data_IF_146441885596
#
_entry.id   IF_146441885596
#
_cell.length_a   1.000
_cell.length_b   1.000
_cell.length_c   1.000
_cell.angle_alpha   90.00
_cell.angle_beta   90.00
_cell.angle_gamma   90.00
#
_symmetry.space_group_name_H-M   'P 1'
#
loop_
_entity.id
_entity.type
_entity.pdbx_description
1 polymer ?
#
# COMPACT_ATOMS: atom_id res chain seq x y z
N UNK A 1 12.76 -21.19 -25.35
CA UNK A 1 11.86 -20.66 -24.20
C UNK A 1 12.45 -19.73 -22.80
N UNK A 2 13.53 -20.07 -21.92
CA UNK A 2 13.99 -19.68 -21.16
C UNK A 2 13.81 -17.62 -21.37
N UNK A 3 14.28 -17.19 -22.11
CA UNK A 3 14.10 -15.80 -22.39
C UNK A 3 12.86 -15.37 -22.46
N UNK A 4 12.25 -15.68 -23.06
CA UNK A 4 10.66 -15.64 -23.37
C UNK A 4 9.47 -15.60 -21.85
N UNK A 5 10.33 -16.84 -21.17
CA UNK A 5 9.41 -16.88 -20.01
C UNK A 5 10.14 -15.65 -19.24
N UNK A 6 11.32 -15.04 -19.07
CA UNK A 6 11.39 -14.40 -17.75
C UNK A 6 11.19 -12.96 -19.05
N UNK A 7 11.01 -12.72 -20.09
CA UNK A 7 10.84 -11.20 -20.61
C UNK A 7 9.27 -11.19 -20.17
N UNK A 8 8.36 -12.28 -20.12
CA UNK A 8 7.19 -11.97 -19.71
C UNK A 8 7.00 -11.99 -18.13
N UNK A 9 7.73 -12.78 -17.27
CA UNK A 9 8.01 -12.61 -16.05
C UNK A 9 8.06 -10.82 -15.73
N UNK A 10 9.02 -10.27 -16.50
CA UNK A 10 9.44 -8.93 -16.08
C UNK A 10 8.37 -8.17 -17.14
N UNK A 11 7.46 -8.60 -17.47
CA UNK A 11 6.34 -7.57 -18.03
C UNK A 11 5.54 -7.61 -17.39
N UNK A 12 5.34 -8.73 -16.66
CA UNK A 12 4.18 -8.78 -15.53
C UNK A 12 4.52 -7.84 -14.20
N UNK A 13 5.80 -8.22 -13.74
CA UNK A 13 6.15 -7.31 -12.59
C UNK A 13 6.12 -5.73 -12.83
N UNK A 14 6.61 -5.33 -13.74
CA UNK A 14 6.26 -3.63 -14.39
C UNK A 14 4.74 -3.47 -14.01
N UNK A 15 3.81 -4.27 -14.71
CA UNK A 15 2.21 -4.07 -14.49
C UNK A 15 2.05 -4.35 -12.81
N UNK A 16 2.32 -5.42 -12.51
CA UNK A 16 2.34 -4.96 -10.40
C UNK A 16 2.61 -4.10 -9.98
N UNK A 17 3.99 -3.43 -10.66
CA UNK A 17 4.59 -2.65 -9.79
C UNK A 17 3.63 -0.84 -9.96
N UNK A 18 3.36 -0.81 -11.63
CA UNK A 18 2.49 0.05 -11.69
C UNK A 18 0.85 0.17 -10.86
N UNK A 19 0.57 -0.56 -10.99
CA UNK A 19 -0.86 -0.84 -10.20
C UNK A 19 -0.95 -0.73 -8.34
N UNK A 20 0.55 -1.48 -7.93
CA UNK A 20 0.68 -0.94 -6.11
C UNK A 20 1.76 0.58 -5.98
N UNK A 21 1.80 1.13 -7.13
CA UNK A 21 2.59 2.60 -7.21
C UNK A 21 0.75 3.33 -7.01
N UNK A 22 -0.47 3.03 -7.94
CA UNK A 22 -1.55 3.85 -8.15
C UNK A 22 -2.00 3.57 -6.79
N UNK A 23 -2.04 2.36 -6.16
CA UNK A 23 -2.90 1.86 -5.03
C UNK A 23 -2.04 2.68 -3.62
N UNK A 24 -1.02 2.89 -3.75
CA UNK A 24 -0.09 3.42 -2.71
C UNK A 24 -0.25 5.34 -3.17
N UNK A 25 -0.55 5.58 -4.31
CA UNK A 25 -0.77 7.20 -4.24
C UNK A 25 -2.38 7.13 -3.40
N UNK A 26 -3.08 6.49 -4.32
CA UNK A 26 -4.41 6.91 -3.69
C UNK A 26 -4.66 6.89 -2.38
N UNK A 27 -3.88 5.77 -1.50
CA UNK A 27 -4.28 5.94 -0.09
C UNK A 27 -3.76 7.35 0.21
N UNK A 28 -1.93 7.55 0.08
CA UNK A 28 -1.45 9.14 0.26
C UNK A 28 -2.45 9.89 0.02
N UNK A 29 -3.37 10.05 -0.96
CA UNK A 29 -4.08 10.88 -1.33
C UNK A 29 -5.52 10.97 -0.46
N UNK A 30 -5.63 9.96 0.53
CA UNK A 30 -6.88 9.65 1.83
C UNK A 30 -6.22 10.12 2.57
N UNK A 31 -5.29 10.12 3.23
CA UNK A 31 -4.77 10.39 4.65
C UNK A 31 -4.56 12.41 4.36
N UNK A 32 -4.67 13.01 3.35
CA UNK A 32 -4.55 14.47 3.05
C UNK A 32 -5.44 15.07 3.12
N UNK A 33 -6.88 14.04 3.13
CA UNK A 33 -8.47 14.32 3.07
C UNK A 33 -8.55 13.27 3.60
N UNK A 34 -8.95 13.59 5.04
CA UNK A 34 -9.84 12.65 5.83
C UNK A 34 -11.33 12.86 5.92
N UNK A 35 -12.07 13.24 4.74
CA UNK A 35 -13.79 13.10 4.67
C UNK A 35 -14.56 11.65 5.38
N UNK A 36 -13.91 11.48 6.30
CA UNK A 36 -14.64 10.36 6.81
C UNK A 36 -14.54 9.58 8.75
N UNK A 37 -16.22 9.71 8.90
CA UNK A 37 -16.20 9.71 10.06
C UNK A 37 -16.25 8.00 10.11
N UNK A 38 -15.26 7.33 9.76
CA UNK A 38 -15.31 5.72 9.68
C UNK A 38 -16.06 5.14 10.79
N UNK A 39 -17.07 3.94 11.03
CA UNK A 39 -17.69 3.53 11.80
C UNK A 39 -17.87 2.62 12.36
N UNK A 40 -18.08 1.52 12.69
CA UNK A 40 -18.21 -0.07 12.79
C UNK A 40 -19.68 -0.12 13.09
N UNK A 41 -20.70 -0.61 12.33
CA UNK A 41 -21.65 -0.67 12.69
C UNK A 41 -21.96 -2.41 13.35
N UNK A 42 -22.01 -3.01 14.35
CA UNK A 42 -22.09 -4.58 14.68
C UNK A 42 -23.53 -4.63 15.68
N UNK A 43 -23.88 -6.39 15.83
CA UNK A 43 -25.05 -6.61 16.35
C UNK A 43 -24.66 -6.72 18.12
N UNK A 44 -25.41 -6.25 19.04
CA UNK A 44 -25.16 -6.82 20.48
C UNK A 44 -26.45 -7.35 20.99
N UNK A 45 -25.93 -8.61 21.95
CA UNK A 45 -27.09 -9.57 21.78
C UNK A 45 -28.55 -9.82 22.09
N UNK A 46 -28.82 -8.07 22.02
CA UNK A 46 -30.13 -8.05 21.98
C UNK A 46 -30.82 -8.06 20.85
N UNK A 47 -30.06 -8.25 19.78
CA UNK A 47 -30.40 -8.09 17.97
C UNK A 47 -30.33 -6.22 17.67
N UNK A 48 -30.05 -5.22 18.32
CA UNK A 48 -29.57 -4.19 18.18
C UNK A 48 -28.25 -3.77 17.20
N UNK A 49 -28.57 -3.10 15.87
CA UNK A 49 -27.23 -3.02 15.41
C UNK A 49 -26.54 -1.50 16.13
N UNK A 50 -25.31 -1.51 17.18
CA UNK A 50 -24.71 -0.24 17.39
C UNK A 50 -23.81 0.10 16.30
N UNK A 51 -23.64 2.08 16.43
CA UNK A 51 -22.54 2.16 15.77
C UNK A 51 -21.84 2.68 16.54
N UNK A 52 -20.09 2.13 16.47
CA UNK A 52 -18.91 2.36 16.80
C UNK A 52 -18.08 3.52 16.58
N UNK A 53 -17.93 4.83 16.58
CA UNK A 53 -16.63 5.83 15.93
C UNK A 53 -15.66 4.87 15.78
N UNK A 54 -14.98 4.54 14.74
CA UNK A 54 -13.19 3.80 14.57
C UNK A 54 -12.37 5.53 15.26
N UNK A 55 -11.65 5.39 16.11
CA UNK A 55 -10.87 6.15 16.42
C UNK A 55 -9.86 6.73 15.27
N UNK A 56 -9.16 8.24 15.22
CA UNK A 56 -8.50 8.73 14.30
C UNK A 56 -7.47 8.10 14.18
N UNK A 57 -6.53 7.84 15.43
CA UNK A 57 -5.28 7.55 15.86
C UNK A 57 -5.03 5.43 15.43
N UNK A 58 -6.49 5.00 15.52
CA UNK A 58 -6.28 3.70 14.60
C UNK A 58 -6.49 3.55 13.07
N UNK A 59 -7.37 4.84 12.49
CA UNK A 59 -6.99 4.67 11.39
C UNK A 59 -5.90 4.51 10.43
N UNK A 60 -5.08 6.05 11.19
CA UNK A 60 -4.15 6.61 10.37
C UNK A 60 -3.10 5.34 11.05
N UNK A 61 -3.26 4.26 11.84
CA UNK A 61 -1.72 3.29 12.02
C UNK A 61 -2.20 2.29 11.02
N UNK A 62 -3.96 2.06 10.40
CA UNK A 62 -3.92 0.62 9.80
C UNK A 62 -3.15 1.09 8.82
N UNK A 63 -3.83 2.55 8.05
CA UNK A 63 -3.15 3.46 6.90
C UNK A 63 -1.33 3.21 6.62
N UNK A 64 -1.01 3.44 7.72
CA UNK A 64 0.62 3.28 7.83
C UNK A 64 1.29 2.05 7.63
N UNK A 65 0.46 1.14 8.28
CA UNK A 65 0.96 -0.18 8.17
C UNK A 65 0.49 -1.05 6.74
N UNK A 66 -0.69 -0.54 5.89
CA UNK A 66 -1.08 -0.67 4.44
C UNK A 66 -0.06 -0.23 3.56
N UNK A 67 0.62 0.80 3.94
CA UNK A 67 1.44 1.93 3.00
C UNK A 67 2.85 1.02 2.82
N UNK A 68 3.07 0.81 4.02
CA UNK A 68 4.64 0.12 4.37
C UNK A 68 4.34 -1.03 4.02
N UNK A 69 3.85 -2.10 3.96
CA UNK A 69 3.04 -3.22 3.16
C UNK A 69 3.67 -3.12 1.40
N UNK A 70 2.62 -2.08 0.87
CA UNK A 70 3.02 -1.89 -0.01
C UNK A 70 4.55 -1.66 -0.54
N UNK A 71 4.74 -0.55 -0.11
CA UNK A 71 6.12 0.26 0.12
C UNK A 71 7.10 -1.44 -0.28
N UNK A 72 7.30 -2.15 0.38
CA UNK A 72 7.85 -3.44 1.02
C UNK A 72 7.96 -4.20 -0.52
N UNK A 73 7.01 -4.14 -0.87
CA UNK A 73 6.06 -5.60 -1.91
C UNK A 73 7.00 -4.70 -3.26
N UNK A 74 6.63 -3.14 -3.42
CA UNK A 74 6.76 -2.31 -4.66
C UNK A 74 8.60 -2.72 -4.25
N UNK A 75 9.32 -2.17 -3.46
CA UNK A 75 10.62 -2.29 -3.12
C UNK A 75 11.64 -3.40 -3.71
N UNK A 76 10.94 -4.89 -3.17
CA UNK A 76 11.00 -6.42 -3.69
C UNK A 76 11.02 -6.77 -5.25
N UNK A 77 10.16 -5.89 -5.77
CA UNK A 77 9.77 -6.37 -7.53
C UNK A 77 11.06 -5.71 -7.93
N UNK A 78 11.20 -3.92 -7.57
CA UNK A 78 12.18 -3.27 -8.14
C UNK A 78 13.14 -4.03 -7.98
N UNK A 79 14.05 -4.11 -6.88
CA UNK A 79 15.31 -4.71 -6.78
C UNK A 79 15.17 -5.93 -7.76
N UNK A 80 14.11 -7.20 -7.52
CA UNK A 80 14.53 -8.13 -8.03
C UNK A 80 14.48 -8.40 -9.64
N UNK A 81 13.79 -7.59 -10.40
CA UNK A 81 13.10 -7.38 -11.77
C UNK A 81 14.88 -5.90 -12.47
N UNK A 82 15.10 -5.55 -11.51
CA UNK A 82 15.69 -4.18 -12.01
C UNK A 82 15.28 -2.88 -12.23
N UNK A 83 13.93 -2.73 -12.05
CA UNK A 83 13.04 -1.61 -12.13
C UNK A 83 13.31 -0.32 -11.68
N UNK A 84 13.43 0.97 -12.34
CA UNK A 84 13.72 2.02 -12.25
C UNK A 84 12.49 2.61 -11.76
N UNK A 85 12.68 3.26 -10.70
CA UNK A 85 11.09 4.45 -10.20
C UNK A 85 11.27 5.83 -10.98
N UNK A 86 10.07 6.61 -11.27
CA UNK A 86 10.53 7.37 -11.68
C UNK A 86 10.54 8.82 -10.15
N UNK A 87 10.95 9.94 -10.42
CA UNK A 87 11.39 10.73 -9.76
C UNK A 87 9.91 11.02 -8.53
N UNK A 88 8.82 11.06 -8.86
CA UNK A 88 8.04 11.20 -8.57
C UNK A 88 7.26 10.10 -7.54
N UNK A 89 7.40 9.14 -8.37
CA UNK A 89 7.07 7.81 -7.82
C UNK A 89 8.00 7.15 -6.33
N UNK A 90 9.12 7.60 -7.17
CA UNK A 90 10.27 7.36 -5.34
C UNK A 90 10.16 8.01 -4.22
N UNK A 91 9.79 8.97 -4.54
CA UNK A 91 8.67 10.14 -3.27
C UNK A 91 7.68 9.42 -2.83
N UNK A 92 6.96 8.96 -3.25
CA UNK A 92 6.27 7.91 -2.71
C UNK A 92 6.34 6.59 -1.86
N UNK A 93 7.34 6.38 -1.83
CA UNK A 93 8.19 5.39 -1.27
C UNK A 93 9.16 5.79 -0.25
N UNK A 94 9.39 7.00 0.26
CA UNK A 94 9.41 7.59 1.84
C UNK A 94 10.75 7.85 1.71
N UNK A 95 11.48 8.59 1.67
CA UNK A 95 12.91 8.90 2.17
C UNK A 95 12.61 7.69 4.09
N UNK A 96 13.28 6.38 3.59
CA UNK A 96 13.41 5.53 4.49
C UNK A 96 12.54 4.02 4.50
N UNK A 97 12.69 3.33 4.17
CA UNK A 97 13.42 1.84 4.56
C UNK A 97 14.53 1.04 3.92
N UNK A 98 15.56 2.02 4.26
CA UNK A 98 17.00 0.88 4.49
C UNK A 98 17.11 0.50 5.71
N UNK A 99 16.38 -0.17 6.05
CA UNK A 99 16.98 -0.99 7.25
C UNK A 99 16.65 -2.32 7.23
N UNK A 100 16.98 -2.90 6.39
CA UNK A 100 17.31 -4.16 6.67
C UNK A 100 18.64 -4.37 7.68
N UNK A 101 18.53 -3.99 8.63
CA UNK A 101 19.43 -4.23 9.40
C UNK A 101 19.44 -5.95 10.48
N UNK A 102 19.73 -6.61 9.74
CA UNK A 102 20.15 -8.17 10.10
C UNK A 102 19.31 -8.73 10.75
#
# INVERSE_FOLDING_TARGET
MAKIMKDMAQEQALLEVADLLQQLKILDNSTKNPESSLSCTYRVGSGRMQRLPISENYLVSMIATVQTDLQKKINSLCKKYRIELEADEAALMGTGMGEDIE
#
